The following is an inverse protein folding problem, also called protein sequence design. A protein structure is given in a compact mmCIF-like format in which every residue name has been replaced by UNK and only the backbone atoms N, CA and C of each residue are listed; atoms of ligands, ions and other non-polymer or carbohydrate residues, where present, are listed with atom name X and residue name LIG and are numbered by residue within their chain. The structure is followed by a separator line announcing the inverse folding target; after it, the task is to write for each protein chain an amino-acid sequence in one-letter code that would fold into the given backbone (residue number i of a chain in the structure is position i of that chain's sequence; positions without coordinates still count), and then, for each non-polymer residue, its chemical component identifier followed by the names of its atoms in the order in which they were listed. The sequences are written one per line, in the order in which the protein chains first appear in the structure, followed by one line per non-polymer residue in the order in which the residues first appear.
data_IF_650646473349
#
_entry.id   IF_650646473349
#
_cell.length_a   1.000
_cell.length_b   1.000
_cell.length_c   1.000
_cell.angle_alpha   90.00
_cell.angle_beta   90.00
_cell.angle_gamma   90.00
#
_symmetry.space_group_name_H-M   'P 1'
#
loop_
_entity.id
_entity.type
_entity.pdbx_description
1 polymer ?
#
# COMPACT_ATOMS: atom_id res chain seq x y z
N UNK A 1 4.95 16.65 4.01
CA UNK A 1 5.63 16.32 5.24
C UNK A 1 6.58 16.62 6.30
N UNK A 2 6.37 17.33 7.26
CA UNK A 2 7.08 17.83 7.53
C UNK A 2 7.55 17.18 9.36
N UNK A 3 8.80 17.30 10.02
CA UNK A 3 8.96 16.35 11.60
C UNK A 3 9.05 17.63 12.54
N UNK A 4 8.41 18.01 13.83
CA UNK A 4 7.91 18.45 14.42
C UNK A 4 8.25 17.87 16.13
N UNK A 5 9.85 18.50 16.83
CA UNK A 5 10.02 18.35 17.87
C UNK A 5 9.35 18.91 19.11
N UNK A 6 8.81 19.99 18.69
CA UNK A 6 8.27 20.61 20.02
C UNK A 6 7.05 21.56 19.53
N UNK A 7 6.22 22.23 19.88
CA UNK A 7 4.94 22.86 19.67
C UNK A 7 5.29 24.10 18.11
N UNK A 8 6.12 24.56 18.36
CA UNK A 8 6.42 25.54 17.71
C UNK A 8 6.57 25.24 15.74
N UNK A 9 7.36 24.09 15.91
CA UNK A 9 7.85 23.32 14.34
C UNK A 9 5.98 22.56 14.65
N UNK A 10 5.65 22.31 15.24
CA UNK A 10 4.22 21.61 14.99
C UNK A 10 3.25 22.95 13.82
N UNK A 11 3.52 24.02 14.60
CA UNK A 11 2.48 24.89 14.48
C UNK A 11 2.80 25.80 12.75
N UNK A 12 4.17 25.58 12.88
CA UNK A 12 4.60 25.77 11.21
C UNK A 12 4.62 24.81 10.45
N UNK A 13 4.50 23.47 10.56
CA UNK A 13 4.24 22.57 10.04
C UNK A 13 2.99 22.15 9.69
N UNK A 14 2.02 22.95 10.09
CA UNK A 14 0.39 22.63 9.79
C UNK A 14 0.22 23.77 9.47
N UNK A 15 0.76 25.01 9.03
CA UNK A 15 0.61 25.87 8.56
C UNK A 15 0.76 25.78 7.03
N UNK A 16 2.10 25.23 6.66
CA UNK A 16 2.49 24.51 5.61
C UNK A 16 1.77 23.64 4.98
N UNK A 17 1.36 22.62 6.36
CA UNK A 17 0.44 21.17 5.83
C UNK A 17 -0.96 22.07 5.08
N UNK A 18 -1.64 23.06 5.08
CA UNK A 18 -2.54 23.47 5.10
C UNK A 18 -2.80 24.11 3.60
N UNK A 19 -1.80 25.30 3.35
CA UNK A 19 -1.24 25.16 1.94
C UNK A 19 -1.86 23.98 0.82
N UNK A 20 -1.44 22.92 0.90
CA UNK A 20 -1.76 21.82 -0.09
C UNK A 20 -2.65 20.91 0.30
N UNK A 21 -3.51 20.85 1.47
CA UNK A 21 -4.98 20.34 1.70
C UNK A 21 -5.74 20.49 3.05
N UNK A 22 -6.65 20.62 2.99
CA UNK A 22 -7.85 20.99 3.87
C UNK A 22 -7.80 19.81 4.96
N UNK A 23 -7.45 18.94 4.92
CA UNK A 23 -7.37 18.05 6.04
C UNK A 23 -6.03 17.41 6.10
N UNK A 24 -5.61 17.64 7.64
CA UNK A 24 -3.76 17.22 7.77
C UNK A 24 -3.86 16.07 8.92
N UNK A 25 -3.07 14.88 8.76
CA UNK A 25 -2.50 13.67 9.68
C UNK A 25 -1.61 14.32 10.82
N UNK A 26 -1.30 14.21 11.78
CA UNK A 26 -0.66 14.71 12.65
C UNK A 26 -0.16 13.06 13.60
N UNK A 27 0.78 12.55 13.52
CA UNK A 27 1.21 11.34 13.97
C UNK A 27 2.21 11.25 14.85
N UNK A 28 2.25 10.26 15.98
CA UNK A 28 3.60 10.07 16.27
C UNK A 28 4.49 10.18 15.84
N UNK A 29 5.78 10.37 15.62
CA UNK A 29 6.87 10.01 14.93
C UNK A 29 7.50 8.78 15.62
N UNK A 30 7.99 7.92 14.72
CA UNK A 30 9.07 6.75 15.21
C UNK A 30 10.24 7.23 14.91
N UNK A 31 10.89 7.08 15.78
CA UNK A 31 12.50 7.21 15.86
C UNK A 31 13.29 6.47 15.14
N UNK A 32 14.19 6.64 14.38
CA UNK A 32 15.20 6.14 13.78
C UNK A 32 14.26 5.04 13.03
N UNK A 33 13.01 4.36 12.60
CA UNK A 33 12.86 3.61 11.94
C UNK A 33 13.79 2.83 10.50
N UNK A 34 13.09 1.95 10.82
CA UNK A 34 14.03 1.09 9.32
C UNK A 34 12.66 1.10 8.31
N UNK A 35 12.98 1.70 6.73
CA UNK A 35 11.99 1.56 6.22
C UNK A 35 11.49 0.04 5.21
N UNK A 36 10.85 -0.43 4.86
CA UNK A 36 10.52 -1.50 4.49
C UNK A 36 9.18 -1.00 3.55
N UNK A 37 9.29 -1.73 2.40
CA UNK A 37 7.99 -1.64 1.43
C UNK A 37 8.18 -3.55 0.74
N UNK A 38 6.82 -3.71 0.44
CA UNK A 38 6.51 -5.50 -0.39
C UNK A 38 5.56 -4.80 -0.80
N UNK A 39 5.55 -5.01 -2.30
CA UNK A 39 4.89 -5.17 -3.24
C UNK A 39 3.75 -6.24 -3.60
N UNK A 40 2.52 -5.76 -4.12
CA UNK A 40 1.59 -7.13 -4.45
C UNK A 40 1.20 -6.93 -5.68
N UNK A 41 1.24 -7.84 -6.14
CA UNK A 41 0.11 -8.03 -7.72
C UNK A 41 -0.89 -8.83 -7.76
N UNK A 42 -1.60 -8.65 -8.22
CA UNK A 42 -2.94 -9.63 -8.26
C UNK A 42 -4.28 -8.79 -8.18
N UNK A 43 -4.99 -9.82 -8.24
CA UNK A 43 -6.81 -9.35 -8.32
C UNK A 43 -7.64 -10.38 -6.86
N UNK A 44 -8.66 -10.36 -6.85
CA UNK A 44 -9.58 -11.62 -6.20
C UNK A 44 -9.55 -13.07 -6.42
N UNK A 45 -8.96 -13.23 -7.27
CA UNK A 45 -8.25 -14.51 -7.61
C UNK A 45 -7.52 -15.07 -7.43
N UNK A 46 -6.02 -14.51 -7.38
CA UNK A 46 -4.99 -14.25 -7.06
C UNK A 46 -4.32 -13.02 -6.68
N UNK A 47 -3.29 -13.18 -5.40
CA UNK A 47 -2.38 -12.52 -5.43
C UNK A 47 -1.22 -13.11 -4.43
N UNK A 48 -0.18 -11.98 -5.44
CA UNK A 48 1.40 -12.86 -4.76
C UNK A 48 1.91 -11.41 -4.09
N UNK A 49 2.53 -11.29 -3.07
CA UNK A 49 3.68 -10.92 -2.57
C UNK A 49 5.36 -10.78 -2.87
N UNK A 50 5.60 -9.70 -3.55
CA UNK A 50 7.15 -9.42 -3.69
C UNK A 50 7.66 -9.80 -2.50
N UNK A 51 9.41 -10.06 -2.78
CA UNK A 51 10.66 -9.71 -1.63
C UNK A 51 10.62 -8.32 -0.77
N UNK A 52 10.91 -8.61 0.03
CA UNK A 52 10.90 -6.83 0.72
C UNK A 52 12.17 -5.94 0.01
N UNK A 53 12.01 -4.81 0.06
CA UNK A 53 13.22 -3.60 0.10
C UNK A 53 13.24 -2.98 1.10
N UNK A 54 14.64 -2.78 1.17
CA UNK A 54 14.84 -1.76 2.44
C UNK A 54 15.55 -0.74 2.10
N UNK A 55 14.71 0.63 1.27
CA UNK A 55 15.17 1.52 0.94
C UNK A 55 16.56 2.52 1.75
N UNK A 56 17.58 2.95 1.19
CA UNK A 56 18.68 3.86 2.30
C UNK A 56 18.65 4.99 1.93
N UNK A 57 18.18 5.76 3.05
CA UNK A 57 17.99 7.30 3.54
C UNK A 57 19.38 7.60 4.14
N UNK A 58 20.24 8.71 3.00
CA UNK A 58 21.03 9.38 3.86
C UNK A 58 22.31 8.33 3.79
N UNK A 59 23.52 8.95 3.65
CA UNK A 59 24.93 8.43 3.56
C UNK A 59 25.48 7.53 4.56
N UNK A 60 24.66 6.80 5.23
CA UNK A 60 25.14 5.80 6.46
C UNK A 60 25.00 4.68 6.79
N UNK A 61 24.41 4.08 5.22
CA UNK A 61 24.30 2.45 5.55
C UNK A 61 24.99 1.57 6.24
N UNK A 62 26.45 2.08 6.10
CA UNK A 62 27.65 1.78 7.00
C UNK A 62 27.41 1.35 8.34
N UNK A 63 27.22 2.65 8.87
CA UNK A 63 27.21 2.41 10.34
C UNK A 63 25.99 1.76 11.13
N UNK A 64 24.12 1.57 9.93
CA UNK A 64 23.36 0.95 10.61
C UNK A 64 23.60 -0.63 10.19
N UNK A 65 24.09 -1.19 8.70
CA UNK A 65 24.38 -2.42 8.63
C UNK A 65 25.68 -3.12 9.89
N UNK A 66 26.46 -2.01 10.59
CA UNK A 66 27.10 -2.20 11.24
C UNK A 66 26.58 -2.21 12.57
N UNK A 67 25.71 -1.96 12.94
CA UNK A 67 24.53 -1.63 14.32
C UNK A 67 23.85 -2.84 14.75
N UNK A 68 22.79 -3.05 13.41
CA UNK A 68 22.14 -4.01 13.30
C UNK A 68 21.76 -5.42 12.35
N UNK A 69 22.89 -5.30 11.10
CA UNK A 69 22.97 -6.39 10.60
C UNK A 69 24.02 -6.67 10.19
N UNK A 70 25.32 -6.87 11.23
CA UNK A 70 26.27 -7.27 11.51
C UNK A 70 26.57 -9.14 10.88
N UNK A 71 27.34 -9.58 9.75
CA UNK A 71 28.09 -10.69 9.52
C UNK A 71 27.17 -11.03 8.44
N UNK A 72 26.16 -10.34 7.51
CA UNK A 72 25.21 -10.93 6.30
C UNK A 72 26.06 -10.37 4.79
N UNK A 73 26.64 -8.96 4.96
CA UNK A 73 26.90 -8.26 3.74
C UNK A 73 28.55 -8.02 3.98
N UNK A 74 29.48 -8.13 2.65
CA UNK A 74 30.74 -7.90 2.81
C UNK A 74 31.22 -6.60 2.62
N UNK A 75 32.07 -5.78 2.93
CA UNK A 75 32.35 -4.39 3.85
C UNK A 75 33.05 -3.83 2.02
N UNK A 76 32.63 -4.31 0.75
CA UNK A 76 33.01 -3.36 -0.57
C UNK A 76 31.82 -3.34 -1.42
N UNK A 77 31.63 -1.74 -1.58
CA UNK A 77 30.69 -1.53 -2.25
C UNK A 77 29.36 -0.53 -1.87
N UNK A 78 29.05 -0.64 -0.63
CA UNK A 78 27.70 -0.15 -0.12
C UNK A 78 27.62 1.20 -0.35
N UNK A 79 28.47 2.06 -0.48
CA UNK A 79 28.02 3.40 -0.36
C UNK A 79 27.53 4.31 -1.57
N UNK A 80 27.09 3.38 -2.69
CA UNK A 80 26.41 3.78 -3.95
C UNK A 80 24.92 2.92 -3.67
N UNK A 81 24.46 2.43 -3.03
CA UNK A 81 23.19 1.65 -2.97
C UNK A 81 22.07 2.86 -2.31
N UNK A 82 20.92 2.78 -3.18
CA UNK A 82 20.25 3.20 -3.33
C UNK A 82 18.66 2.89 -2.23
N UNK A 83 18.94 1.56 -2.73
CA UNK A 83 18.22 0.35 -1.48
C UNK A 83 18.72 -1.58 -1.78
N UNK A 84 17.87 -2.10 -0.31
CA UNK A 84 18.40 -3.19 -0.40
C UNK A 84 17.40 -4.68 -0.92
N UNK A 85 17.83 -5.35 -1.86
CA UNK A 85 16.42 -5.82 -2.25
C UNK A 85 17.19 -7.31 -2.57
N UNK A 86 16.67 -8.59 -2.04
CA UNK A 86 15.96 -8.45 -0.32
C UNK A 86 16.60 -7.64 0.41
N UNK A 87 15.55 -6.88 1.44
CA UNK A 87 15.71 -6.80 2.44
C UNK A 87 16.55 -7.62 3.51
N UNK A 88 17.46 -6.89 4.22
CA UNK A 88 18.18 -8.08 5.26
C UNK A 88 18.00 -8.39 6.45
N UNK A 89 16.85 -8.65 6.29
CA UNK A 89 15.92 -8.90 7.92
C UNK A 89 15.41 -10.44 8.19
N UNK A 90 14.96 -11.00 9.28
CA UNK A 90 14.90 -12.20 9.65
C UNK A 90 13.63 -13.14 8.84
N UNK A 91 14.11 -14.09 7.93
CA UNK A 91 12.92 -14.77 7.27
C UNK A 91 11.18 -14.75 8.10
N UNK A 92 11.08 -14.67 9.28
CA UNK A 92 10.18 -15.04 10.37
C UNK A 92 9.32 -13.16 9.89
N UNK A 93 10.49 -12.41 9.89
CA UNK A 93 9.20 -10.72 9.77
C UNK A 93 9.51 -10.62 8.03
N UNK A 94 10.01 -11.02 7.46
CA UNK A 94 9.80 -11.26 5.83
C UNK A 94 8.75 -12.05 5.58
N UNK A 95 7.81 -12.87 6.12
CA UNK A 95 6.75 -14.02 5.79
C UNK A 95 5.56 -12.89 6.92
N UNK A 96 5.49 -12.37 7.81
CA UNK A 96 4.86 -11.67 8.39
C UNK A 96 4.43 -10.37 7.28
N UNK A 97 5.42 -9.93 7.03
CA UNK A 97 5.23 -8.48 6.32
C UNK A 97 4.52 -8.98 4.75
N UNK A 98 5.14 -9.75 4.22
CA UNK A 98 4.32 -10.49 3.30
C UNK A 98 2.93 -11.02 3.04
N UNK A 99 2.65 -11.41 4.30
CA UNK A 99 1.05 -12.00 4.59
C UNK A 99 0.31 -10.75 5.07
N UNK A 100 0.84 -10.01 5.94
CA UNK A 100 0.26 -8.80 6.04
C UNK A 100 -0.05 -7.80 4.95
N UNK A 101 0.65 -7.56 3.80
CA UNK A 101 0.65 -7.11 2.60
C UNK A 101 -0.38 -7.59 1.69
N UNK A 102 -0.65 -9.11 1.84
CA UNK A 102 -1.57 -9.19 1.51
C UNK A 102 -2.89 -9.36 1.81
N UNK A 103 -2.56 -9.49 2.99
CA UNK A 103 -4.48 -8.96 3.77
C UNK A 103 -4.51 -7.48 3.58
N UNK A 104 -4.10 -6.55 3.62
CA UNK A 104 -4.14 -5.36 2.95
C UNK A 104 -4.62 -4.97 1.84
N UNK A 105 -4.17 -5.82 1.30
CA UNK A 105 -4.66 -6.17 -0.51
C UNK A 105 -5.57 -6.05 -0.64
N UNK A 106 -5.88 -7.50 0.14
CA UNK A 106 -7.43 -7.55 0.57
C UNK A 106 -8.65 -6.80 1.14
N UNK A 107 -8.13 -6.93 1.96
CA UNK A 107 -9.48 -5.81 2.97
C UNK A 107 -9.37 -4.86 2.37
N UNK A 108 -8.23 -3.79 1.45
CA UNK A 108 -8.99 -3.06 0.44
C UNK A 108 -9.05 -2.86 -0.68
N UNK A 109 -9.88 -4.18 -1.19
CA UNK A 109 -10.28 -4.56 -2.37
C UNK A 109 -9.22 -3.89 -3.91
N UNK A 110 -7.96 -3.99 -3.32
CA UNK A 110 -7.33 -3.77 -4.41
C UNK A 110 -7.12 -4.49 -6.05
N UNK A 111 -6.53 -4.01 -6.79
CA UNK A 111 -6.49 -5.10 -7.92
C UNK A 111 -5.19 -4.49 -8.95
N UNK A 112 -4.39 -5.00 -9.33
CA UNK A 112 -3.37 -4.97 -10.51
C UNK A 112 -2.38 -4.91 -9.18
N UNK A 113 -1.72 -3.75 -9.34
CA UNK A 113 -0.23 -3.49 -8.29
C UNK A 113 -0.46 -2.83 -7.45
N UNK A 114 0.18 -2.84 -6.26
CA UNK A 114 0.54 -2.12 -5.11
C UNK A 114 1.93 -1.72 -4.69
N UNK A 115 2.53 -0.94 -3.84
CA UNK A 115 3.45 -1.35 -3.11
C UNK A 115 2.90 -0.20 -1.63
N UNK A 116 2.96 -1.21 -0.59
CA UNK A 116 2.82 -1.09 0.73
C UNK A 116 4.36 -0.82 1.67
N UNK A 117 3.72 0.35 2.33
CA UNK A 117 5.56 0.55 3.03
C UNK A 117 5.47 1.08 4.48
N UNK A 118 6.57 0.44 4.92
CA UNK A 118 6.80 0.23 6.19
C UNK A 118 7.71 1.04 7.25
N UNK A 119 7.10 1.19 8.26
CA UNK A 119 8.09 1.78 9.17
C UNK A 119 8.57 0.84 10.13
N UNK A 120 9.38 0.23 10.50
CA UNK A 120 9.98 -0.62 11.51
C UNK A 120 11.09 -0.15 12.63
N UNK A 121 10.28 -0.23 13.57
CA UNK A 121 10.99 0.24 14.75
C UNK A 121 12.00 -1.07 15.55
N UNK A 122 12.97 -1.57 15.01
CA UNK A 122 13.74 -2.73 15.65
C UNK A 122 14.24 -2.27 17.47
N UNK A 123 13.94 -1.32 18.00
CA UNK A 123 14.32 -1.41 19.49
C UNK A 123 13.14 -1.72 20.55
N UNK A 124 11.75 -1.63 19.85
CA UNK A 124 10.46 -1.98 20.38
C UNK A 124 10.07 -3.56 19.28
N UNK A 125 10.42 -3.76 18.19
CA UNK A 125 10.16 -5.05 17.47
C UNK A 125 8.71 -4.60 16.61
N UNK A 126 8.43 -4.01 16.20
CA UNK A 126 7.11 -3.36 16.06
C UNK A 126 7.41 -2.51 14.73
N UNK A 127 6.36 -3.19 13.79
CA UNK A 127 6.36 -2.74 12.17
C UNK A 127 4.31 -1.74 12.09
N UNK A 128 5.02 -0.70 11.27
CA UNK A 128 3.66 0.08 11.11
C UNK A 128 3.53 0.36 9.63
N UNK A 129 2.19 0.22 8.86
CA UNK A 129 2.22 0.28 8.07
C UNK A 129 1.85 1.99 7.77
N UNK A 130 3.10 2.45 6.61
CA UNK A 130 3.24 4.13 6.64
C UNK A 130 2.12 4.31 5.40
N UNK A 131 1.96 3.95 4.33
CA UNK A 131 1.42 4.31 3.47
C UNK A 131 1.29 3.09 2.39
N UNK A 132 -0.09 3.32 1.45
CA UNK A 132 0.01 2.22 0.12
C UNK A 132 -0.35 3.23 -1.04
N UNK A 133 0.86 3.31 -1.40
CA UNK A 133 1.11 3.37 -3.46
C UNK A 133 0.38 2.25 -4.15
N UNK A 134 -0.86 3.22 -4.27
CA UNK A 134 -1.77 1.95 -5.76
C UNK A 134 -1.36 2.05 -6.87
N UNK A 135 -0.65 2.91 -7.21
CA UNK A 135 0.36 3.04 -8.47
C UNK A 135 1.68 3.54 -8.15
N UNK A 136 2.31 2.21 -7.74
CA UNK A 136 3.97 2.80 -7.43
C UNK A 136 4.70 3.00 -8.70
N UNK A 137 5.69 4.00 -8.16
CA UNK A 137 6.87 4.00 -9.30
C UNK A 137 7.06 2.94 -10.20
N UNK A 138 7.47 3.02 -11.35
CA UNK A 138 7.64 1.37 -11.96
C UNK A 138 7.18 0.88 -11.92
N UNK A 139 5.54 0.56 -11.42
CA UNK A 139 5.18 -0.37 -11.30
C UNK A 139 6.33 -1.49 -10.09
N UNK A 140 6.77 -0.73 -9.51
CA UNK A 140 7.52 -1.82 -8.17
C UNK A 140 8.59 -2.58 -8.88
N UNK A 141 8.58 -2.75 -10.40
CA UNK A 141 9.30 -3.70 -11.26
C UNK A 141 10.74 -3.96 -10.60
N UNK A 142 11.51 -3.51 -10.04
CA UNK A 142 12.61 -3.90 -8.87
C UNK A 142 12.42 -4.94 -8.04
N UNK A 143 11.01 -4.87 -7.34
CA UNK A 143 10.78 -6.13 -6.47
C UNK A 143 10.03 -7.17 -7.16
N UNK A 144 9.90 -7.71 -8.36
CA UNK A 144 9.05 -7.98 -8.75
C UNK A 144 10.08 -9.26 -10.02
N UNK A 145 11.04 -8.37 -10.19
CA UNK A 145 12.24 -8.75 -10.58
C UNK A 145 13.47 -9.71 -9.93
N UNK A 146 13.15 -8.69 -8.82
CA UNK A 146 13.91 -9.97 -7.11
C UNK A 146 12.77 -11.38 -7.04
N UNK A 147 11.89 -10.98 -7.53
CA UNK A 147 10.75 -12.59 -7.22
C UNK A 147 10.82 -13.17 -8.50
N UNK A 148 11.38 -12.96 -8.99
CA UNK A 148 10.89 -14.10 -10.33
C UNK A 148 10.24 -13.45 -11.51
N UNK A 149 10.32 -12.20 -11.60
CA UNK A 149 9.15 -12.09 -12.82
C UNK A 149 9.51 -10.57 -13.56
N UNK A 150 9.59 -11.07 -15.20
CA UNK A 150 10.41 -10.19 -16.17
C UNK A 150 9.34 -8.87 -16.16
N UNK A 151 9.64 -7.87 -16.76
CA UNK A 151 9.20 -6.80 -16.93
C UNK A 151 8.07 -7.13 -17.82
N UNK A 152 8.23 -8.28 -18.79
CA UNK A 152 7.47 -8.50 -20.02
C UNK A 152 5.71 -8.89 -19.63
N UNK A 153 6.29 -10.01 -18.58
CA UNK A 153 5.20 -10.89 -17.91
C UNK A 153 4.59 -9.86 -16.78
N UNK A 154 5.16 -8.95 -16.09
CA UNK A 154 4.21 -8.08 -15.30
C UNK A 154 3.36 -7.55 -16.13
N UNK A 155 3.86 -7.02 -17.33
CA UNK A 155 2.55 -6.27 -17.74
C UNK A 155 1.84 -6.90 -18.56
N UNK A 156 1.57 -8.02 -18.63
CA UNK A 156 1.05 -9.32 -19.11
C UNK A 156 0.23 -9.63 -18.04
N UNK A 157 0.52 -9.60 -16.54
CA UNK A 157 -0.20 -9.75 -16.07
C UNK A 157 -1.00 -8.91 -15.45
N UNK A 158 -0.81 -7.28 -15.78
CA UNK A 158 -1.27 -6.02 -15.32
C UNK A 158 -2.58 -5.95 -16.42
N UNK A 159 -2.04 -6.20 -17.27
CA UNK A 159 -3.19 -6.25 -18.72
C UNK A 159 -4.48 -7.19 -18.50
N UNK A 160 -3.97 -8.55 -18.23
CA UNK A 160 -5.12 -9.59 -17.57
C UNK A 160 -5.68 -9.42 -16.32
N UNK A 161 -5.26 -8.69 -15.62
CA UNK A 161 -5.98 -8.23 -14.50
C UNK A 161 -7.05 -7.21 -14.57
N UNK A 162 -6.77 -5.79 -15.20
CA UNK A 162 -7.41 -4.95 -16.06
C UNK A 162 -8.25 -5.19 -16.91
N UNK A 163 -8.69 -6.50 -17.86
CA UNK A 163 -9.68 -6.81 -18.60
C UNK A 163 -10.80 -7.88 -17.85
N UNK A 164 -10.18 -8.46 -16.70
CA UNK A 164 -10.98 -8.81 -15.99
C UNK A 164 -11.72 -8.24 -15.31
N UNK A 165 -11.38 -7.58 -14.40
CA UNK A 165 -11.86 -6.21 -13.41
C UNK A 165 -13.00 -5.53 -14.26
N UNK A 166 -12.44 -5.09 -15.72
CA UNK A 166 -13.95 -4.69 -16.79
C UNK A 166 -14.48 -5.32 -17.15
N UNK A 167 -14.42 -6.82 -17.40
CA UNK A 167 -15.42 -7.96 -17.58
C UNK A 167 -16.22 -7.91 -16.26
N UNK A 168 -15.69 -8.09 -14.95
CA UNK A 168 -16.57 -8.18 -13.58
C UNK A 168 -17.26 -6.96 -13.70
N UNK A 169 -16.87 -5.35 -13.81
CA UNK A 169 -17.78 -4.10 -13.88
C UNK A 169 -19.12 -4.33 -15.09
N UNK A 170 -18.13 -4.77 -16.34
CA UNK A 170 -20.07 -4.96 -16.86
C UNK A 170 -20.82 -5.67 -16.67
N UNK A 171 -20.76 -6.67 -16.14
CA UNK A 171 -21.83 -7.76 -15.95
C UNK A 171 -22.21 -7.43 -14.65
N UNK A 172 -22.19 -6.13 -13.81
CA UNK A 172 -22.85 -5.68 -12.89
C UNK A 172 -24.05 -5.23 -13.43
N UNK A 173 -25.33 -5.55 -12.71
CA UNK A 173 -26.70 -5.21 -12.91
C UNK A 173 -26.89 -4.00 -12.18
N UNK A 174 -27.79 -3.05 -12.95
CA UNK A 174 -27.60 -2.00 -11.83
C UNK A 174 -28.72 -1.52 -12.42
N UNK A 175 -29.64 -1.79 -12.59
CA UNK A 175 -31.34 -1.86 -12.56
C UNK A 175 -32.01 -2.91 -11.86
N UNK A 176 -33.03 -2.93 -11.31
CA UNK A 176 -33.58 -3.36 -9.87
C UNK A 176 -34.84 -3.69 -10.65
N UNK A 177 -34.97 -4.56 -11.41
CA UNK A 177 -37.13 -4.34 -11.69
C UNK A 177 -37.75 -5.38 -10.95
N UNK A 178 -38.20 -4.49 -9.42
CA UNK A 178 -39.03 -5.38 -9.06
C UNK A 178 -40.60 -5.06 -8.90
N UNK A 179 -41.09 -6.31 -9.18
CA UNK A 179 -42.57 -6.41 -8.99
C UNK A 179 -43.13 -5.66 -7.76
N UNK A 180 -42.59 -5.97 -6.68
CA UNK A 180 -43.05 -5.58 -5.32
C UNK A 180 -43.50 -3.69 -5.51
N UNK A 181 -42.63 -2.73 -6.43
CA UNK A 181 -43.45 -1.46 -6.42
C UNK A 181 -44.35 -0.96 -7.70
N UNK A 182 -44.79 -2.12 -8.49
CA UNK A 182 -46.19 -2.81 -9.19
C UNK A 182 -46.86 -2.78 -8.66
N UNK A 183 -46.91 -3.85 -7.54
CA UNK A 183 -47.83 -4.02 -6.67
C UNK A 183 -48.46 -3.02 -5.87
N UNK A 184 -48.11 -2.40 -5.18
CA UNK A 184 -48.34 -1.16 -4.21
C UNK A 184 -49.11 0.09 -4.32
N UNK A 185 -49.20 0.41 -5.84
CA UNK A 185 -49.70 1.65 -5.90
C UNK A 185 -51.15 1.15 -6.62
N UNK A 186 -51.74 0.68 -6.52
CA UNK A 186 -53.19 0.81 -6.73
C UNK A 186 -53.29 1.97 -6.02
N UNK A 187 -53.89 3.45 -5.96
CA UNK A 187 -54.17 4.11 -5.45
C UNK A 187 -55.80 4.29 -5.55
N UNK A 188 -56.36 4.02 -4.58
CA UNK A 188 -57.55 4.04 -3.99
C UNK A 188 -58.26 5.55 -4.56
N UNK A 189 -59.12 5.48 -5.87
CA UNK A 189 -59.96 6.95 -6.37
C UNK A 189 -60.85 7.11 -5.10
N UNK A 190 -60.39 8.50 -4.66
CA UNK A 190 -60.96 9.19 -3.61
C UNK A 190 -62.27 9.08 -4.23
N UNK A 191 -63.53 8.69 -3.81
CA UNK A 191 -64.91 9.22 -4.02
C UNK A 191 -65.05 11.06 -3.75
N UNK A 192 -65.34 11.47 -4.65
CA UNK A 192 -65.71 12.60 -4.17
C UNK A 192 -67.26 12.93 -3.77
N UNK A 193 -67.34 12.98 -2.59
CA UNK A 193 -68.44 13.63 -1.91
C UNK A 193 -68.95 14.91 -2.74
N UNK A 194 -69.98 15.10 -3.08
CA UNK A 194 -70.78 16.62 -3.37
C UNK A 194 -72.16 16.51 -2.31
N UNK A 195 -72.18 17.56 -1.85
CA UNK A 195 -73.28 18.25 -0.88
C UNK A 195 -74.77 17.08 -1.87
#
# INVERSE_FOLDING_TARGET
VSKASNKKELEEGLDIAFTFDRKVLVEKAINNPMELNCSVLGDERKAKASVIEMPVTGGNLLGFIEKYISGVIGSKGMASLKRVVPAPIEDSLTKELQELSLNVFKELDCKGVVRIDYMYDVESNNYYITEINVIPGSLSYYLWEKSDISYSELIDLLVDIALHAHSVKQNLNYTFSSDILKSGINGKKGTKGKL
#
